data_IF_822859077022
#
_entry.id   IF_822859077022
#
_cell.length_a   1.000
_cell.length_b   1.000
_cell.length_c   1.000
_cell.angle_alpha   90.00
_cell.angle_beta   90.00
_cell.angle_gamma   90.00
#
_symmetry.space_group_name_H-M   'P 1'
#
loop_
_entity.id
_entity.type
_entity.pdbx_description
1 polymer ?
#
# COMPACT_ATOMS: atom_id res chain seq x y z
N UNK A 1 13.42 -28.15 28.14
CA UNK A 1 13.73 -26.54 27.13
C UNK A 1 14.82 -26.74 26.72
N UNK A 2 15.10 -27.31 25.41
CA UNK A 2 16.46 -26.60 25.04
C UNK A 2 17.03 -26.07 23.90
N UNK A 3 17.63 -25.12 24.39
CA UNK A 3 18.45 -23.80 23.11
C UNK A 3 19.40 -23.84 22.96
N UNK A 4 19.84 -24.29 21.57
CA UNK A 4 21.01 -24.31 20.54
C UNK A 4 21.48 -22.75 20.25
N UNK A 5 22.65 -22.06 21.07
CA UNK A 5 23.23 -20.62 20.59
C UNK A 5 24.58 -20.84 20.63
N UNK A 6 25.73 -19.78 19.97
CA UNK A 6 26.55 -20.36 19.61
C UNK A 6 27.96 -20.17 20.56
N UNK A 7 27.52 -19.44 21.73
CA UNK A 7 28.05 -18.75 22.51
C UNK A 7 27.45 -18.79 24.04
N UNK A 8 26.47 -19.04 24.00
CA UNK A 8 26.24 -18.17 25.32
C UNK A 8 25.15 -19.60 26.22
N UNK A 9 25.05 -19.62 27.46
CA UNK A 9 23.86 -20.72 28.08
C UNK A 9 23.05 -20.27 27.56
N UNK A 10 22.09 -21.80 27.65
CA UNK A 10 20.75 -21.74 27.15
C UNK A 10 19.73 -21.20 28.16
N UNK A 11 19.77 -20.92 29.30
CA UNK A 11 19.48 -20.53 30.43
C UNK A 11 19.65 -19.05 30.54
N UNK A 12 20.46 -18.21 29.95
CA UNK A 12 20.52 -16.70 29.80
C UNK A 12 20.03 -16.35 28.64
N UNK A 13 19.79 -17.33 27.58
CA UNK A 13 19.16 -16.43 26.50
C UNK A 13 17.65 -16.86 26.93
N UNK A 14 17.36 -18.26 27.36
CA UNK A 14 15.60 -18.00 27.87
C UNK A 14 15.31 -16.73 29.05
N UNK A 15 16.11 -16.79 30.11
CA UNK A 15 15.96 -15.30 30.91
C UNK A 15 16.30 -14.07 30.06
N UNK A 16 16.90 -13.93 29.28
CA UNK A 16 16.75 -12.32 28.64
C UNK A 16 15.53 -12.39 27.52
N UNK A 17 14.69 -13.32 27.14
CA UNK A 17 13.86 -13.33 26.24
C UNK A 17 12.71 -13.47 26.71
N UNK A 18 12.56 -13.30 28.18
CA UNK A 18 11.59 -13.93 29.28
C UNK A 18 10.53 -14.59 28.57
N UNK A 19 10.75 -15.91 28.25
CA UNK A 19 10.33 -16.71 27.46
C UNK A 19 9.96 -17.88 28.62
N UNK A 20 8.52 -17.86 28.61
CA UNK A 20 7.55 -19.06 29.14
C UNK A 20 6.89 -19.87 28.38
N UNK A 21 6.53 -21.00 29.11
CA UNK A 21 5.93 -22.22 28.49
C UNK A 21 4.69 -22.75 28.43
N UNK A 22 3.99 -23.45 28.36
CA UNK A 22 2.85 -23.63 29.13
C UNK A 22 1.79 -24.65 28.33
N UNK A 23 2.02 -25.64 28.21
CA UNK A 23 1.87 -26.98 26.99
C UNK A 23 2.35 -26.43 25.63
N UNK A 24 1.65 -26.93 25.04
CA UNK A 24 2.69 -26.20 23.75
C UNK A 24 2.56 -24.44 23.27
N UNK A 25 2.00 -23.59 24.66
CA UNK A 25 2.01 -22.69 23.90
C UNK A 25 3.52 -21.99 25.02
N UNK A 26 4.01 -20.82 23.73
CA UNK A 26 5.73 -20.44 23.95
C UNK A 26 5.70 -18.84 23.82
N UNK A 27 5.84 -18.28 24.75
CA UNK A 27 5.43 -16.85 25.14
C UNK A 27 6.81 -16.38 24.87
N UNK A 28 6.75 -14.77 24.60
CA UNK A 28 8.56 -14.50 24.69
C UNK A 28 7.97 -12.78 25.33
N UNK A 29 8.50 -12.17 26.52
CA UNK A 29 8.63 -10.97 26.54
C UNK A 29 10.19 -10.58 27.70
N UNK A 30 10.93 -9.99 26.54
CA UNK A 30 11.90 -9.72 26.83
C UNK A 30 12.08 -8.50 27.94
N UNK A 31 13.42 -9.08 28.76
CA UNK A 31 13.79 -8.97 29.66
C UNK A 31 14.95 -7.58 29.28
N UNK A 32 15.37 -7.41 28.14
CA UNK A 32 16.47 -6.79 27.63
C UNK A 32 15.66 -5.33 27.39
N UNK A 33 16.27 -4.32 27.26
CA UNK A 33 16.06 -3.20 26.52
C UNK A 33 17.24 -3.25 25.49
N UNK A 34 16.98 -1.91 24.36
CA UNK A 34 17.10 -2.26 23.03
C UNK A 34 17.16 -2.97 21.52
N UNK A 35 17.89 -3.10 21.16
CA UNK A 35 17.95 -3.58 19.88
C UNK A 35 19.19 -4.55 19.95
N UNK A 36 18.12 -5.85 19.50
CA UNK A 36 18.96 -7.83 19.64
C UNK A 36 18.47 -8.25 18.59
N UNK A 37 19.45 -9.48 18.12
CA UNK A 37 18.57 -10.41 17.49
C UNK A 37 18.91 -11.95 17.88
N UNK A 38 18.45 -12.91 17.95
CA UNK A 38 18.67 -14.15 18.02
C UNK A 38 18.25 -14.72 16.56
N UNK A 39 19.71 -15.33 16.12
CA UNK A 39 18.95 -16.34 14.74
C UNK A 39 19.01 -17.38 15.22
N UNK A 40 18.40 -18.34 14.58
CA UNK A 40 18.27 -19.62 14.15
C UNK A 40 18.06 -20.45 16.00
N UNK A 41 17.32 -19.81 16.61
CA UNK A 41 16.63 -20.34 17.96
C UNK A 41 15.66 -21.38 17.45
N UNK A 42 16.66 -22.61 18.52
CA UNK A 42 15.69 -23.49 18.40
C UNK A 42 15.03 -23.60 19.99
N UNK A 43 13.95 -24.28 19.79
CA UNK A 43 12.68 -24.77 20.63
C UNK A 43 12.42 -26.27 20.98
N UNK A 44 12.36 -26.22 21.91
CA UNK A 44 11.29 -27.93 22.10
C UNK A 44 10.87 -28.21 23.52
N UNK A 45 10.09 -28.78 23.18
CA UNK A 45 8.48 -29.01 24.17
C UNK A 45 7.93 -30.38 24.14
N UNK A 46 7.75 -31.42 25.03
CA UNK A 46 7.00 -32.39 24.75
C UNK A 46 6.67 -32.67 23.30
N UNK A 47 8.17 -32.66 22.53
CA UNK A 47 8.06 -33.46 21.43
C UNK A 47 7.49 -33.02 19.96
N UNK A 48 7.36 -31.19 20.40
CA UNK A 48 6.91 -30.72 19.22
C UNK A 48 8.16 -29.50 19.50
N UNK A 49 8.14 -28.80 18.06
CA UNK A 49 9.60 -28.24 18.21
C UNK A 49 9.46 -27.07 17.09
N UNK A 50 10.20 -25.90 17.32
CA UNK A 50 10.33 -24.42 16.38
C UNK A 50 11.50 -24.55 16.07
N UNK A 51 12.18 -23.73 15.03
CA UNK A 51 13.10 -23.21 14.60
C UNK A 51 12.97 -21.67 14.17
N UNK A 52 12.85 -20.84 14.84
CA UNK A 52 12.79 -18.67 14.53
C UNK A 52 13.92 -18.40 14.69
N UNK A 53 13.68 -17.17 14.06
CA UNK A 53 14.67 -15.68 14.29
C UNK A 53 13.61 -15.12 15.41
N UNK A 54 14.19 -14.53 16.16
CA UNK A 54 14.10 -13.43 17.13
C UNK A 54 14.64 -11.93 16.90
N UNK A 55 13.74 -10.55 16.68
CA UNK A 55 14.36 -9.65 16.90
C UNK A 55 13.61 -8.79 17.20
N UNK A 56 14.50 -8.20 18.37
CA UNK A 56 14.08 -6.69 18.86
C UNK A 56 14.66 -5.19 17.98
N UNK A 57 14.00 -4.49 17.60
CA UNK A 57 14.09 -3.00 17.18
C UNK A 57 14.76 -2.48 18.08
N UNK A 58 15.52 -1.45 17.74
CA UNK A 58 15.44 -0.24 19.00
C UNK A 58 14.67 0.63 19.70
N UNK A 59 13.59 0.81 18.69
CA UNK A 59 11.98 1.17 19.06
C UNK A 59 11.48 0.08 19.60
N UNK A 60 11.69 -1.41 20.37
CA UNK A 60 11.35 -2.01 21.14
C UNK A 60 9.68 -2.84 20.04
N UNK A 61 10.37 -3.00 18.90
CA UNK A 61 9.53 -3.81 17.86
C UNK A 61 10.04 -5.12 18.18
N UNK A 62 8.87 -6.49 18.27
CA UNK A 62 9.57 -7.45 18.47
C UNK A 62 8.99 -8.06 17.04
N UNK A 63 9.70 -9.09 16.18
CA UNK A 63 9.87 -9.94 15.06
C UNK A 63 10.08 -11.18 15.22
N UNK A 64 9.13 -12.21 14.80
CA UNK A 64 9.35 -13.51 14.30
C UNK A 64 9.70 -13.70 12.70
N UNK A 65 10.49 -14.61 12.38
CA UNK A 65 10.50 -15.25 11.31
C UNK A 65 10.48 -16.75 11.71
N UNK A 66 9.18 -17.60 11.44
CA UNK A 66 9.09 -18.91 11.91
C UNK A 66 10.06 -19.67 10.41
N UNK A 67 10.94 -20.36 10.54
CA UNK A 67 11.32 -21.35 9.68
C UNK A 67 11.29 -22.39 9.60
N UNK A 68 10.64 -23.06 11.31
CA UNK A 68 9.72 -24.40 11.35
C UNK A 68 9.08 -24.50 12.21
N UNK A 69 8.25 -25.38 12.05
CA UNK A 69 7.25 -25.45 13.59
C UNK A 69 6.43 -26.65 13.61
N UNK A 70 6.93 -27.68 14.27
CA UNK A 70 6.14 -29.12 14.10
C UNK A 70 4.70 -28.73 14.94
N UNK A 71 4.36 -27.97 16.09
CA UNK A 71 3.06 -27.76 16.44
C UNK A 71 3.09 -26.66 18.25
N UNK A 72 4.19 -25.90 18.21
CA UNK A 72 4.45 -25.33 19.08
C UNK A 72 3.36 -23.77 18.68
N UNK A 73 2.73 -23.09 19.76
CA UNK A 73 2.34 -21.87 19.77
C UNK A 73 2.94 -21.13 20.18
N UNK A 74 3.86 -20.09 19.13
CA UNK A 74 4.79 -18.97 19.25
C UNK A 74 3.89 -17.57 19.79
N UNK A 75 4.02 -16.97 20.92
CA UNK A 75 3.11 -15.59 21.04
C UNK A 75 4.21 -14.46 21.74
N UNK A 76 4.63 -13.32 20.56
CA UNK A 76 5.29 -12.49 21.49
C UNK A 76 3.96 -11.39 21.69
N UNK A 77 4.61 -10.30 22.33
CA UNK A 77 4.05 -8.98 23.39
C UNK A 77 2.11 -9.15 22.32
N UNK A 78 1.12 -8.79 23.71
CA UNK A 78 0.05 -8.09 23.53
C UNK A 78 0.17 -7.72 22.39
N UNK A 79 -0.43 -8.01 21.00
CA UNK A 79 -1.01 -6.93 19.99
C UNK A 79 -2.31 -6.15 20.31
N UNK A 80 -2.45 -5.12 20.45
CA UNK A 80 -3.43 -4.17 20.49
C UNK A 80 -3.63 -3.91 19.39
N UNK A 81 -4.95 -3.49 18.87
CA UNK A 81 -5.96 -3.32 17.67
C UNK A 81 -6.25 -2.13 18.01
N UNK A 82 -5.79 -0.85 16.96
CA UNK A 82 -6.19 0.58 17.02
C UNK A 82 -7.14 0.65 15.37
N UNK A 83 -8.06 1.34 15.15
CA UNK A 83 -8.94 1.98 14.43
C UNK A 83 -8.31 3.31 14.53
N UNK A 84 -8.02 4.16 13.33
CA UNK A 84 -8.39 5.07 13.45
C UNK A 84 -9.48 6.06 13.44
N UNK A 85 -9.74 6.68 14.14
CA UNK A 85 -10.99 7.91 15.10
C UNK A 85 -11.40 8.71 14.69
N UNK A 86 -10.00 9.27 14.22
CA UNK A 86 -9.80 10.85 13.84
C UNK A 86 -10.96 11.93 14.53
N UNK A 87 -10.89 13.20 14.52
CA UNK A 87 -11.69 13.84 15.14
C UNK A 87 -11.50 15.45 15.45
N UNK A 88 -9.48 15.14 15.76
CA UNK A 88 -8.90 16.38 16.54
C UNK A 88 -8.62 16.66 15.36
N UNK A 89 -7.92 15.93 14.36
CA UNK A 89 -7.12 16.32 13.07
C UNK A 89 -6.89 15.09 11.62
N UNK A 90 -6.61 15.19 10.77
CA UNK A 90 -5.92 14.11 10.25
C UNK A 90 -4.39 13.49 10.14
N UNK A 91 -3.72 14.11 11.30
CA UNK A 91 -2.24 13.78 11.20
C UNK A 91 -2.22 12.28 12.19
N UNK A 92 -1.63 11.29 11.85
CA UNK A 92 -1.14 10.50 12.11
C UNK A 92 -0.54 10.64 13.89
N UNK A 93 0.52 11.06 13.76
CA UNK A 93 1.19 11.62 15.01
C UNK A 93 0.42 12.63 15.84
N UNK A 94 -0.96 12.87 15.84
CA UNK A 94 -1.65 13.08 17.19
C UNK A 94 -2.48 12.17 17.85
N UNK A 95 -2.16 11.57 19.24
CA UNK A 95 -2.34 10.53 20.08
C UNK A 95 -4.26 10.52 20.37
N UNK A 96 -4.80 11.61 20.13
CA UNK A 96 -6.26 11.96 20.53
C UNK A 96 -7.18 10.97 19.16
N UNK A 97 -6.15 11.13 18.29
CA UNK A 97 -7.11 10.40 16.95
C UNK A 97 -6.89 8.80 16.97
N UNK A 98 -6.42 8.54 18.11
CA UNK A 98 -6.24 6.72 18.35
C UNK A 98 -6.73 6.22 19.88
N UNK A 99 -7.39 7.29 20.16
CA UNK A 99 -8.09 7.34 21.28
C UNK A 99 -6.98 7.57 22.37
N UNK A 100 -6.12 8.04 22.55
CA UNK A 100 -5.10 8.87 23.47
C UNK A 100 -3.57 8.30 24.29
N UNK A 101 -3.09 7.20 22.78
CA UNK A 101 -2.41 6.49 22.49
C UNK A 101 -1.91 6.19 20.66
N UNK A 102 -0.89 6.97 20.05
CA UNK A 102 -0.22 6.33 19.26
C UNK A 102 -0.05 5.07 18.67
N UNK A 103 -0.68 4.23 17.97
CA UNK A 103 0.38 3.23 17.46
C UNK A 103 1.52 3.09 17.39
N UNK A 104 2.20 1.84 17.62
CA UNK A 104 3.81 1.80 18.09
C UNK A 104 3.56 0.17 17.10
N UNK A 105 5.00 -0.39 17.08
CA UNK A 105 5.25 -1.61 16.16
C UNK A 105 4.57 -2.97 17.07
N UNK A 106 3.96 -2.54 17.68
CA UNK A 106 3.02 -3.81 18.43
C UNK A 106 1.27 -2.79 18.08
N UNK A 107 1.22 -2.45 17.69
CA UNK A 107 -0.15 -2.35 17.54
C UNK A 107 -0.65 -2.87 16.01
N UNK A 108 -1.55 -3.72 16.10
CA UNK A 108 -2.59 -3.77 14.79
C UNK A 108 -3.23 -2.63 14.06
N UNK A 109 -3.10 -1.72 13.03
CA UNK A 109 -3.64 -0.97 12.47
C UNK A 109 -4.81 -1.09 11.36
N UNK A 110 -5.74 -0.21 11.69
CA UNK A 110 -6.60 -0.29 10.64
C UNK A 110 -6.99 1.31 10.27
N UNK A 111 -7.34 2.07 9.00
CA UNK A 111 -7.40 3.03 8.62
C UNK A 111 -8.84 2.64 7.46
N UNK A 112 -9.98 3.49 8.14
CA UNK A 112 -10.97 2.81 8.01
C UNK A 112 -11.41 3.51 6.77
N UNK A 113 -12.88 3.34 5.82
CA UNK A 113 -12.83 3.70 3.94
C UNK A 113 -12.92 5.51 4.55
N UNK A 114 -12.62 6.55 3.68
CA UNK A 114 -12.89 7.57 4.01
C UNK A 114 -12.20 8.62 4.84
N UNK A 115 -10.78 7.95 5.60
CA UNK A 115 -10.07 8.63 6.42
C UNK A 115 -8.97 8.86 5.47
N UNK A 116 -8.66 10.08 5.61
CA UNK A 116 -7.45 11.13 5.26
C UNK A 116 -6.89 11.64 6.33
N UNK A 117 -5.44 10.51 6.08
CA UNK A 117 -4.84 10.70 7.33
C UNK A 117 -2.64 11.18 6.57
N UNK A 118 -2.16 12.51 7.18
CA UNK A 118 -0.88 12.34 6.70
C UNK A 118 -0.15 11.65 7.95
N UNK A 119 0.58 11.75 7.68
CA UNK A 119 2.47 11.57 8.85
C UNK A 119 2.85 13.05 8.89
N UNK A 120 3.32 13.40 10.56
CA UNK A 120 4.04 14.11 10.15
C UNK A 120 5.52 14.29 11.28
N UNK A 121 5.51 12.72 11.78
CA UNK A 121 6.54 12.33 12.05
C UNK A 121 7.18 10.60 11.43
N UNK A 122 8.00 10.12 11.52
CA UNK A 122 8.16 8.92 11.44
C UNK A 122 7.23 7.99 12.27
N UNK A 123 6.74 6.79 11.97
CA UNK A 123 5.86 6.04 12.61
C UNK A 123 6.17 4.41 12.44
N UNK A 124 5.60 3.70 13.01
CA UNK A 124 5.95 2.32 13.40
C UNK A 124 4.34 1.42 13.45
N UNK A 125 4.20 0.37 12.76
CA UNK A 125 2.94 -0.56 13.31
C UNK A 125 3.30 -2.26 13.02
N UNK A 126 2.69 -3.16 14.21
CA UNK A 126 2.98 -4.29 13.51
C UNK A 126 1.71 -4.44 12.43
N UNK A 127 1.11 -4.51 12.30
CA UNK A 127 -0.18 -5.04 10.98
C UNK A 127 -1.13 -3.58 10.34
N UNK A 128 -1.09 -3.56 9.44
CA UNK A 128 -1.38 -1.95 8.61
C UNK A 128 -2.58 -2.51 7.84
N UNK A 129 -3.92 -2.38 7.62
CA UNK A 129 -5.11 -2.44 6.74
C UNK A 129 -5.27 -0.93 6.51
N UNK A 130 -5.45 -0.35 5.14
CA UNK A 130 -5.68 0.44 4.63
C UNK A 130 -7.21 0.24 3.74
N UNK A 131 -8.09 0.84 3.86
CA UNK A 131 -9.72 0.12 3.58
C UNK A 131 -9.71 0.95 2.33
N UNK A 132 -10.54 0.21 1.74
CA UNK A 132 -10.95 0.92 -0.18
C UNK A 132 -11.25 2.14 0.39
N UNK A 133 -10.94 3.40 -0.23
CA UNK A 133 -11.71 4.67 -0.16
C UNK A 133 -10.74 5.70 0.88
N UNK A 134 -9.72 4.91 1.55
CA UNK A 134 -9.11 5.53 2.68
C UNK A 134 -7.69 6.14 1.82
N UNK A 135 -7.32 7.13 2.26
CA UNK A 135 -5.87 7.81 1.94
C UNK A 135 -5.15 7.73 3.11
N UNK A 136 -3.55 7.12 2.83
CA UNK A 136 -2.57 7.45 4.10
C UNK A 136 -1.93 8.35 2.97
N UNK A 137 -1.22 9.26 3.14
CA UNK A 137 0.13 10.11 3.36
C UNK A 137 1.44 10.20 4.16
N UNK A 138 2.47 9.84 3.84
CA UNK A 138 3.38 9.29 4.35
C UNK A 138 4.41 10.55 4.19
N UNK A 139 3.82 12.05 3.55
CA UNK A 139 4.81 12.81 3.07
C UNK A 139 6.35 12.47 2.73
N UNK A 140 7.29 12.98 3.78
CA UNK A 140 8.68 12.58 3.90
C UNK A 140 8.82 11.86 4.81
N UNK A 141 8.27 11.27 5.56
CA UNK A 141 8.49 10.36 6.67
C UNK A 141 8.16 8.98 6.19
N UNK A 142 9.37 8.03 7.39
CA UNK A 142 9.04 6.65 6.77
C UNK A 142 7.85 6.35 8.11
N UNK A 143 7.24 5.09 7.59
CA UNK A 143 6.56 4.19 8.25
C UNK A 143 7.50 3.04 7.84
N UNK A 144 7.23 2.18 9.15
CA UNK A 144 7.53 0.65 9.02
C UNK A 144 6.47 -0.44 9.70
N UNK A 145 6.27 -1.61 8.77
CA UNK A 145 5.51 -2.37 9.28
C UNK A 145 6.44 -3.56 9.15
N UNK A 146 5.91 -4.29 10.94
CA UNK A 146 7.00 -5.48 11.09
C UNK A 146 5.88 -6.70 10.61
N UNK A 147 4.82 -6.70 10.46
CA UNK A 147 4.04 -7.80 9.84
C UNK A 147 3.55 -7.17 8.56
N UNK A 148 2.15 -7.91 8.68
CA UNK A 148 1.33 -7.60 7.15
C UNK A 148 1.20 -6.19 6.74
N UNK A 149 1.12 -5.76 5.35
CA UNK A 149 0.40 -4.58 5.00
C UNK A 149 -0.83 -4.93 3.76
N UNK A 150 -1.59 -4.30 4.05
CA UNK A 150 -2.96 -4.57 3.10
C UNK A 150 -2.91 -3.43 2.89
N UNK A 151 -2.71 -2.83 1.48
CA UNK A 151 -3.43 -1.62 0.98
C UNK A 151 -4.81 -1.75 -0.20
N UNK A 152 -5.85 -1.35 0.16
CA UNK A 152 -6.81 -1.24 -0.87
C UNK A 152 -7.20 0.30 -0.68
N UNK A 153 -6.46 1.02 -0.32
CA UNK A 153 -7.25 2.16 -0.46
C UNK A 153 -6.10 3.25 -1.07
N UNK A 154 -5.73 4.09 -1.17
CA UNK A 154 -4.14 5.01 -1.32
C UNK A 154 -3.52 5.27 -0.51
N UNK A 155 -2.11 5.31 -0.79
CA UNK A 155 -0.95 5.17 0.11
C UNK A 155 0.00 6.72 -1.15
N UNK A 156 0.32 7.39 -0.43
CA UNK A 156 1.18 8.84 -0.68
C UNK A 156 2.21 9.13 -0.26
N UNK A 157 3.67 8.82 -0.98
CA UNK A 157 5.08 9.23 -0.54
C UNK A 157 5.88 10.65 -1.43
N UNK A 158 6.28 10.95 -0.92
CA UNK A 158 7.02 12.02 -1.47
C UNK A 158 8.58 11.77 -0.98
N UNK A 159 9.49 11.86 -1.71
CA UNK A 159 10.81 11.79 -2.02
C UNK A 159 11.60 13.01 -2.91
N UNK A 160 13.10 13.25 -2.23
CA UNK A 160 13.87 13.24 -3.56
C UNK A 160 14.38 12.51 -4.60
N UNK A 161 14.52 12.45 -6.09
CA UNK A 161 14.91 12.00 -6.67
C UNK A 161 15.62 13.02 -7.79
N UNK A 162 17.27 12.45 -7.36
CA UNK A 162 18.42 13.21 -7.72
C UNK A 162 19.45 12.70 -8.62
N UNK A 163 20.77 13.20 -8.94
CA UNK A 163 21.90 12.27 -9.20
C UNK A 163 22.10 10.84 -8.85
N UNK A 164 21.73 11.16 -7.54
CA UNK A 164 22.23 9.95 -6.68
C UNK A 164 21.51 8.50 -6.97
N UNK A 165 20.22 8.91 -7.70
CA UNK A 165 19.44 8.09 -7.67
C UNK A 165 19.85 6.91 -9.35
N UNK A 166 20.86 7.38 -9.58
CA UNK A 166 21.61 7.05 -11.21
C UNK A 166 22.13 5.40 -10.68
N UNK A 167 22.65 5.38 -9.46
CA UNK A 167 23.76 4.63 -8.97
C UNK A 167 22.49 3.35 -8.69
N UNK A 168 23.16 1.74 -8.88
CA UNK A 168 22.61 1.23 -8.59
C UNK A 168 20.86 0.51 -8.87
N UNK A 169 20.00 0.04 -8.34
CA UNK A 169 18.69 -0.24 -8.25
C UNK A 169 17.61 1.25 -8.35
N UNK A 170 18.00 2.69 -8.10
CA UNK A 170 17.37 3.98 -8.81
C UNK A 170 16.64 4.04 -6.95
N UNK A 171 16.00 5.17 -6.70
CA UNK A 171 15.29 5.62 -5.45
C UNK A 171 13.89 5.11 -5.80
N UNK A 172 13.86 4.14 -4.62
CA UNK A 172 12.40 3.87 -4.24
C UNK A 172 11.72 4.33 -3.61
N UNK A 173 10.36 4.57 -4.13
CA UNK A 173 9.38 5.67 -3.52
C UNK A 173 8.01 4.76 -3.48
N UNK A 174 7.69 4.59 -2.27
CA UNK A 174 6.22 3.63 -1.91
C UNK A 174 6.61 2.42 -1.28
N UNK A 175 8.38 2.45 -0.97
CA UNK A 175 8.60 1.19 -0.11
C UNK A 175 8.47 1.18 1.45
N UNK A 176 7.72 0.41 1.73
CA UNK A 176 7.77 0.47 3.27
C UNK A 176 8.09 -1.13 3.47
N UNK A 177 9.24 -1.71 4.64
CA UNK A 177 9.52 -2.13 4.86
C UNK A 177 9.93 -2.09 6.59
N UNK A 178 10.30 -3.28 6.99
CA UNK A 178 10.37 -3.50 8.96
C UNK A 178 11.24 -2.72 9.48
N UNK A 179 11.11 -2.23 10.45
CA UNK A 179 12.07 -1.29 10.98
C UNK A 179 13.79 -1.53 10.98
N UNK A 180 14.25 -2.84 10.84
CA UNK A 180 15.56 -3.39 10.54
C UNK A 180 15.49 -3.11 8.82
N UNK A 181 15.15 -3.19 8.11
CA UNK A 181 15.01 -2.35 6.86
C UNK A 181 15.38 -3.53 6.14
N UNK A 182 15.07 -4.85 6.73
CA UNK A 182 15.70 -6.31 6.09
C UNK A 182 14.75 -6.89 5.05
N UNK A 183 13.20 -6.43 5.43
CA UNK A 183 12.09 -6.85 4.50
C UNK A 183 11.68 -5.72 4.57
N UNK A 184 10.84 -5.60 2.93
CA UNK A 184 9.81 -5.06 2.30
C UNK A 184 8.45 -6.13 2.14
N UNK A 185 7.62 -5.19 2.95
CA UNK A 185 6.39 -5.16 3.04
C UNK A 185 5.10 -4.60 2.21
N UNK A 186 5.51 -3.49 1.48
CA UNK A 186 4.91 -2.60 0.52
C UNK A 186 6.23 -2.49 -0.41
N UNK A 187 6.13 -2.91 -1.76
CA UNK A 187 6.67 -2.22 -2.81
C UNK A 187 6.18 -0.87 -3.82
N UNK A 188 6.60 -0.11 -4.19
CA UNK A 188 6.29 0.99 -4.92
C UNK A 188 6.93 0.86 -6.37
N UNK A 189 7.38 1.98 -6.29
CA UNK A 189 8.58 1.89 -7.71
C UNK A 189 10.22 2.31 -7.40
N UNK A 190 10.85 2.16 -8.53
CA UNK A 190 12.44 2.69 -8.39
C UNK A 190 12.63 3.42 -9.39
N UNK A 191 13.04 4.80 -9.63
CA UNK A 191 13.31 5.64 -10.04
C UNK A 191 14.39 5.89 -10.42
N UNK A 192 14.87 5.62 -11.82
CA UNK A 192 16.40 6.07 -12.56
C UNK A 192 16.25 7.17 -13.17
N UNK A 193 16.40 8.41 -13.33
CA UNK A 193 16.48 9.44 -13.99
C UNK A 193 17.56 9.82 -15.16
N UNK A 194 17.63 9.74 -16.42
CA UNK A 194 18.42 8.94 -17.35
C UNK A 194 18.60 10.29 -18.06
N UNK A 195 18.31 11.65 -17.55
CA UNK A 195 18.19 13.33 -18.18
C UNK A 195 19.50 13.53 -18.25
N UNK A 196 20.27 14.81 -18.73
CA UNK A 196 21.42 15.25 -18.63
C UNK A 196 21.69 15.60 -17.26
N UNK A 197 20.82 16.15 -16.46
CA UNK A 197 20.73 16.79 -15.04
C UNK A 197 20.91 15.89 -13.88
N UNK A 198 19.87 14.58 -14.35
CA UNK A 198 19.40 13.16 -13.72
C UNK A 198 18.68 13.90 -12.61
N UNK A 199 18.07 15.13 -12.01
CA UNK A 199 17.18 15.41 -11.00
C UNK A 199 15.64 16.02 -11.43
N UNK A 200 15.19 14.99 -10.84
CA UNK A 200 13.52 14.94 -10.87
C UNK A 200 13.15 16.05 -9.67
N UNK A 201 13.77 16.16 -8.78
CA UNK A 201 13.69 17.12 -7.73
C UNK A 201 12.63 16.65 -6.67
N UNK A 202 11.72 16.77 -5.77
CA UNK A 202 11.01 15.85 -4.86
C UNK A 202 9.85 15.64 -6.35
N UNK A 203 9.39 14.00 -5.82
CA UNK A 203 8.62 13.59 -6.73
C UNK A 203 7.19 13.11 -5.54
N UNK A 204 6.51 13.20 -6.29
CA UNK A 204 5.01 13.31 -5.28
C UNK A 204 4.97 11.48 -5.99
N UNK A 205 4.33 10.34 -5.26
CA UNK A 205 3.98 9.08 -5.64
C UNK A 205 2.43 8.82 -5.10
N UNK A 206 2.07 8.62 -5.84
CA UNK A 206 0.64 7.74 -5.18
C UNK A 206 0.39 6.56 -5.55
N UNK A 207 0.09 5.53 -5.04
CA UNK A 207 -0.30 4.48 -4.88
C UNK A 207 -1.75 4.03 -4.95
N UNK A 208 -2.87 3.37 -5.88
CA UNK A 208 -3.81 2.87 -5.49
C UNK A 208 -3.53 1.18 -5.61
N UNK A 209 -3.82 0.07 -4.56
CA UNK A 209 -3.38 -0.91 -4.43
C UNK A 209 -4.68 -2.04 -4.13
N UNK A 210 -4.99 -2.74 -4.95
CA UNK A 210 -6.28 -3.68 -4.81
C UNK A 210 -7.15 -3.18 -5.86
N UNK A 211 -6.94 -2.30 -6.72
CA UNK A 211 -7.79 -1.38 -7.27
C UNK A 211 -7.56 -1.19 -8.77
N UNK A 212 -8.37 -0.71 -10.18
CA UNK A 212 -8.21 -0.55 -11.59
C UNK A 212 -8.60 0.81 -11.70
N UNK A 213 -7.48 1.04 -12.68
CA UNK A 213 -7.16 3.10 -12.63
C UNK A 213 -8.65 3.24 -12.96
N UNK A 214 -9.97 3.09 -13.01
CA UNK A 214 -10.57 3.21 -13.41
C UNK A 214 -11.87 4.72 -13.24
N UNK A 215 -10.93 5.68 -12.47
CA UNK A 215 -11.27 7.56 -12.93
C UNK A 215 -10.53 7.79 -14.23
N UNK A 216 -9.51 6.98 -14.97
CA UNK A 216 -9.19 7.49 -15.79
C UNK A 216 -9.27 6.93 -17.24
N UNK A 217 -10.97 6.40 -17.42
CA UNK A 217 -11.30 5.13 -18.49
C UNK A 217 -10.95 3.76 -17.31
N UNK A 218 -11.54 3.02 -17.53
CA UNK A 218 -11.91 1.54 -16.72
C UNK A 218 -11.13 0.87 -17.28
N UNK A 219 -9.60 0.30 -17.08
CA UNK A 219 -8.48 -0.41 -17.53
C UNK A 219 -9.10 -1.88 -16.62
N UNK A 220 -10.57 -2.75 -17.19
CA UNK A 220 -11.34 -3.62 -16.02
C UNK A 220 -10.01 -4.91 -16.07
N UNK A 221 -9.16 -4.84 -17.31
CA UNK A 221 -7.96 -6.55 -17.27
C UNK A 221 -6.66 -5.86 -17.00
N UNK A 222 -6.50 -4.89 -16.30
CA UNK A 222 -4.77 -4.23 -15.87
C UNK A 222 -4.75 -4.50 -14.35
N UNK A 223 -3.63 -4.76 -14.18
CA UNK A 223 -3.28 -5.39 -12.55
C UNK A 223 -4.00 -4.40 -11.87
N UNK A 224 -4.24 -4.87 -10.54
CA UNK A 224 -5.02 -4.08 -9.64
C UNK A 224 -4.32 -2.80 -8.87
N UNK A 225 -3.03 -2.06 -9.71
CA UNK A 225 -1.75 -1.63 -8.80
C UNK A 225 -2.31 0.10 -9.72
N UNK A 226 -2.40 0.63 -9.67
CA UNK A 226 -1.85 2.28 -10.28
C UNK A 226 -1.10 3.12 -9.59
N UNK A 227 -0.13 3.59 -10.10
CA UNK A 227 0.68 4.66 -9.85
C UNK A 227 0.37 6.20 -10.32
N UNK A 228 0.74 6.82 -9.93
CA UNK A 228 0.61 7.87 -10.43
C UNK A 228 2.10 9.19 -9.94
N UNK A 229 2.62 9.69 -10.75
CA UNK A 229 4.04 10.03 -10.35
C UNK A 229 4.11 11.57 -10.90
N UNK A 230 4.41 12.69 -10.45
CA UNK A 230 4.42 13.46 -10.47
C UNK A 230 5.87 14.42 -9.85
N UNK A 231 6.61 14.64 -10.89
CA UNK A 231 8.21 15.01 -10.29
C UNK A 231 8.04 16.22 -10.30
N UNK A 232 9.06 17.15 -9.67
CA UNK A 232 9.35 19.04 -9.43
C UNK A 232 9.44 19.44 -10.93
N UNK A 233 10.64 18.13 -11.35
CA UNK A 233 11.62 18.84 -12.55
C UNK A 233 11.16 17.03 -13.39
N UNK A 234 10.65 17.28 -14.31
CA UNK A 234 10.21 15.96 -15.37
C UNK A 234 11.24 15.50 -15.87
N UNK A 235 11.95 14.69 -15.95
CA UNK A 235 13.34 14.36 -16.97
C UNK A 235 12.79 12.75 -18.05
N UNK A 236 13.56 12.55 -18.41
CA UNK A 236 13.71 11.10 -18.97
C UNK A 236 13.95 10.37 -17.79
N UNK A 237 13.44 9.13 -17.23
CA UNK A 237 13.78 8.03 -16.70
C UNK A 237 13.78 6.92 -17.05
N UNK A 238 14.07 5.95 -16.28
CA UNK A 238 13.99 4.35 -16.74
C UNK A 238 13.27 3.87 -15.27
N UNK A 239 11.66 3.64 -15.04
CA UNK A 239 11.17 3.21 -13.51
C UNK A 239 10.65 1.75 -13.83
N UNK A 240 10.90 0.87 -12.40
CA UNK A 240 10.47 -0.18 -12.50
C UNK A 240 9.28 0.04 -11.41
N UNK A 241 7.88 -0.90 -11.68
CA UNK A 241 6.88 -0.76 -10.98
C UNK A 241 6.92 -2.18 -10.29
N UNK A 242 6.39 -2.32 -9.37
CA UNK A 242 6.57 -3.41 -8.43
C UNK A 242 4.85 -3.60 -8.31
N UNK A 243 4.67 -4.99 -8.35
CA UNK A 243 3.53 -5.06 -7.69
C UNK A 243 2.68 -6.25 -7.20
N UNK A 244 1.93 -6.84 -6.30
CA UNK A 244 1.78 -8.28 -5.48
C UNK A 244 1.36 -9.07 -6.48
N UNK A 245 1.31 -10.29 -6.03
CA UNK A 245 1.40 -11.58 -6.91
C UNK A 245 0.06 -11.75 -6.99
N UNK A 246 -0.97 -11.08 -5.98
CA UNK A 246 -2.50 -11.11 -5.60
C UNK A 246 -3.21 -9.78 -6.11
N UNK A 247 -2.41 -8.69 -6.83
CA UNK A 247 -2.76 -8.21 -7.76
C UNK A 247 -2.85 -7.96 -9.31
N UNK A 248 -2.29 -8.93 -9.70
CA UNK A 248 -1.79 -9.47 -11.03
C UNK A 248 -3.24 -9.18 -11.71
N UNK A 249 -4.65 -9.75 -11.26
CA UNK A 249 -5.41 -9.65 -12.32
C UNK A 249 -5.38 -10.89 -13.21
N UNK A 250 -4.25 -11.97 -13.40
CA UNK A 250 -4.79 -12.53 -14.51
C UNK A 250 -3.54 -11.85 -15.83
N UNK A 251 -3.39 -11.21 -15.51
CA UNK A 251 -2.07 -10.29 -16.43
C UNK A 251 -0.53 -10.89 -16.42
N UNK A 252 -0.35 -12.03 -17.12
CA UNK A 252 0.59 -12.84 -17.25
C UNK A 252 2.01 -12.12 -17.64
N UNK A 253 1.87 -11.21 -18.62
CA UNK A 253 3.39 -10.28 -18.90
C UNK A 253 2.59 -8.82 -19.26
N UNK A 254 2.28 -8.37 -18.13
CA UNK A 254 1.64 -6.57 -18.07
C UNK A 254 3.13 -5.86 -18.55
N UNK A 255 2.54 -4.85 -19.38
CA UNK A 255 3.91 -3.71 -20.03
C UNK A 255 3.18 -2.65 -19.18
N UNK A 256 4.04 -1.62 -19.65
CA UNK A 256 3.44 -0.30 -18.85
C UNK A 256 2.23 0.20 -19.65
N UNK A 257 1.52 0.69 -19.32
CA UNK A 257 1.22 2.13 -20.02
C UNK A 257 0.83 3.51 -19.48
N UNK A 258 1.17 4.49 -20.09
CA UNK A 258 0.50 5.94 -19.51
C UNK A 258 -0.25 6.43 -19.82
N UNK A 259 -1.04 7.42 -19.07
CA UNK A 259 -2.72 7.81 -19.65
C UNK A 259 -2.77 9.27 -20.31
N UNK A 260 -2.89 9.30 -21.46
CA UNK A 260 -2.95 10.49 -21.98
C UNK A 260 -4.09 11.19 -21.65
N UNK A 261 -5.39 11.14 -21.07
CA UNK A 261 -6.30 11.56 -21.23
C UNK A 261 -7.29 11.56 -22.23
N UNK A 262 -8.80 12.14 -21.49
CA UNK A 262 -9.91 11.44 -22.36
C UNK A 262 -9.97 9.92 -22.89
N UNK A 263 -9.41 9.15 -22.17
CA UNK A 263 -9.45 7.99 -21.89
C UNK A 263 -8.71 7.21 -22.81
N UNK A 264 -7.62 7.62 -23.29
CA UNK A 264 -6.22 7.36 -24.32
C UNK A 264 -5.28 6.75 -23.59
N UNK A 265 -4.54 5.35 -23.75
CA UNK A 265 -3.92 5.04 -22.90
C UNK A 265 -1.97 4.53 -24.28
N UNK A 266 -1.07 4.89 -23.93
CA UNK A 266 0.22 4.93 -24.13
C UNK A 266 0.90 3.92 -23.86
N UNK A 267 1.41 2.94 -24.82
CA UNK A 267 2.42 1.72 -24.15
C UNK A 267 3.75 2.16 -23.79
N UNK A 268 4.57 2.18 -22.61
CA UNK A 268 5.72 2.40 -22.72
C UNK A 268 6.72 1.01 -22.90
N UNK A 269 7.91 1.90 -23.39
CA UNK A 269 9.35 0.61 -23.76
C UNK A 269 9.43 0.00 -22.70
N UNK A 270 9.09 -1.33 -22.74
CA UNK A 270 9.20 -2.58 -21.34
C UNK A 270 10.89 -2.79 -21.70
N UNK A 271 11.59 -2.41 -20.82
CA UNK A 271 12.81 -3.26 -21.13
C UNK A 271 13.23 -4.32 -20.18
N UNK A 272 12.10 -4.57 -19.04
CA UNK A 272 12.66 -5.84 -18.45
C UNK A 272 11.28 -6.05 -17.56
N UNK A 273 10.86 -7.77 -17.32
CA UNK A 273 9.80 -7.93 -16.29
C UNK A 273 10.91 -9.23 -15.01
N UNK A 274 10.77 -9.00 -14.24
CA UNK A 274 10.67 -10.27 -13.22
C UNK A 274 9.81 -10.70 -12.11
N UNK A 275 9.76 -11.04 -11.27
CA UNK A 275 9.65 -11.76 -9.94
C UNK A 275 10.69 -11.85 -8.76
N UNK A 276 10.56 -11.31 -7.33
CA UNK A 276 11.05 -11.48 -6.42
C UNK A 276 10.05 -12.02 -5.07
N UNK A 277 10.21 -13.17 -4.68
CA UNK A 277 9.22 -13.79 -3.65
C UNK A 277 7.63 -13.61 -4.04
N UNK A 278 7.12 -12.69 -3.25
CA UNK A 278 5.76 -12.17 -3.64
C UNK A 278 5.67 -11.20 -4.48
N UNK A 279 6.36 -10.05 -5.04
CA UNK A 279 7.02 -9.17 -5.84
C UNK A 279 7.03 -9.87 -7.01
N UNK A 280 6.32 -8.88 -7.83
CA UNK A 280 6.35 -9.05 -9.52
C UNK A 280 6.42 -7.81 -9.59
N UNK A 281 7.94 -7.48 -10.90
CA UNK A 281 7.92 -6.24 -11.24
C UNK A 281 7.76 -6.09 -12.51
N UNK A 282 8.33 -4.83 -13.44
CA UNK A 282 7.90 -4.63 -14.99
C UNK A 282 8.84 -2.96 -14.51
N UNK A 283 9.58 -3.27 -15.50
CA UNK A 283 10.60 -2.20 -15.84
C UNK A 283 10.42 -1.46 -17.32
N UNK A 284 10.54 -0.27 -17.45
CA UNK A 284 9.90 0.64 -18.84
C UNK A 284 10.79 1.82 -18.82
N UNK A 285 11.21 2.34 -20.01
CA UNK A 285 12.76 3.25 -20.20
C UNK A 285 12.05 4.12 -21.16
N UNK A 286 12.62 5.16 -20.85
CA UNK A 286 12.55 6.31 -21.84
C UNK A 286 10.98 7.69 -21.63
N UNK A 287 10.62 7.16 -20.60
CA UNK A 287 9.70 8.12 -19.79
C UNK A 287 9.93 8.83 -19.22
N UNK A 288 9.28 9.94 -20.61
CA UNK A 288 9.22 11.81 -19.94
C UNK A 288 8.14 12.35 -20.02
N UNK A 289 7.15 11.91 -20.13
CA UNK A 289 5.84 12.12 -19.55
C UNK A 289 5.24 11.71 -17.92
N UNK A 290 4.70 11.91 -17.65
CA UNK A 290 4.23 11.57 -16.08
C UNK A 290 2.77 11.97 -16.07
N UNK A 291 2.03 10.31 -15.85
CA UNK A 291 0.65 10.74 -15.60
C UNK A 291 0.75 9.34 -14.95
N UNK A 292 -1.00 9.26 -14.36
CA UNK A 292 -1.27 7.89 -14.28
C UNK A 292 -0.87 6.76 -14.80
N UNK A 293 0.21 5.49 -14.72
CA UNK A 293 0.42 4.58 -14.93
C UNK A 293 -0.35 3.25 -14.82
N UNK A 294 -0.36 2.54 -15.45
CA UNK A 294 -0.94 1.02 -15.29
C UNK A 294 -0.29 -0.22 -16.18
N UNK A 295 -0.54 -1.28 -15.54
CA UNK A 295 -0.02 -2.52 -15.69
C UNK A 295 -0.68 -3.21 -16.18
N UNK A 296 -0.81 -3.70 -18.41
CA UNK A 296 -1.39 -4.67 -18.37
C UNK A 296 -0.75 -5.50 -19.59
N UNK A 297 -1.35 -6.61 -19.91
CA UNK A 297 -0.99 -7.40 -20.91
C UNK A 297 -1.42 -6.80 -22.72
N UNK A 298 -2.45 -6.12 -22.27
CA UNK A 298 -2.70 -5.74 -24.27
C UNK A 298 -3.10 -4.00 -23.57
N UNK A 299 -3.13 -3.42 -25.24
CA UNK A 299 -3.89 -1.99 -24.54
C UNK A 299 -5.47 -1.70 -23.82
N UNK A 300 -5.12 -1.13 -22.72
CA UNK A 300 -6.17 -0.59 -21.76
C UNK A 300 -6.95 0.00 -23.20
N UNK A 301 -8.20 -0.66 -23.68
CA UNK A 301 -9.32 -0.14 -24.24
C UNK A 301 -10.24 0.85 -22.81
N UNK A 302 -10.19 1.77 -23.10
CA UNK A 302 -11.27 2.81 -22.53
C UNK A 302 -12.43 2.52 -22.62
N UNK A 303 -13.13 2.15 -21.90
CA UNK A 303 -14.86 1.98 -21.98
C UNK A 303 -15.33 3.27 -22.59
N UNK A 304 -15.32 4.00 -23.73
CA UNK A 304 -16.36 4.99 -24.29
C UNK A 304 -17.83 4.63 -24.00
N UNK A 305 -18.36 5.14 -23.57
CA UNK A 305 -19.79 4.70 -23.41
C UNK A 305 -20.44 5.71 -24.58
N UNK A 306 -20.70 5.37 -25.87
CA UNK A 306 -21.13 5.68 -26.95
C UNK A 306 -22.61 5.55 -26.46
N UNK A 307 -23.08 6.86 -26.21
CA UNK A 307 -24.48 7.41 -26.59
C UNK A 307 -25.09 6.13 -26.28
N UNK A 308 -26.11 6.55 -25.03
CA UNK A 308 -27.14 5.24 -24.86
C UNK A 308 -28.27 6.00 -26.20
N UNK A 309 -28.09 5.31 -27.09
CA UNK A 309 -29.02 5.90 -28.18
C UNK A 309 -30.42 4.96 -27.44
N UNK A 310 -31.60 6.02 -26.80
CA UNK A 310 -32.58 6.04 -26.63
C UNK A 310 -32.92 5.65 -28.05
N UNK A 311 -33.56 4.19 -28.04
CA UNK A 311 -34.36 3.44 -28.91
C UNK A 311 -35.85 3.95 -28.27
N UNK A 312 -36.54 5.18 -28.68
CA UNK A 312 -37.81 5.73 -28.59
C UNK A 312 -38.29 4.76 -29.58
N UNK A 313 -39.35 3.63 -28.80
CA UNK A 313 -40.02 3.17 -29.91
C UNK A 313 -41.05 3.89 -30.42
N UNK A 314 -40.72 3.52 -31.70
CA UNK A 314 -41.65 3.89 -33.25
C UNK A 314 -42.74 3.42 -32.84
N UNK A 315 -43.87 4.10 -32.01
CA UNK A 315 -45.64 3.97 -31.77
C UNK A 315 -46.38 4.60 -31.22
N UNK A 316 -46.21 6.25 -30.85
CA UNK A 316 -46.73 7.16 -30.12
C UNK A 316 -46.50 8.27 -30.84
N UNK A 317 -47.52 8.74 -31.22
CA UNK A 317 -48.04 9.97 -31.93
C UNK A 317 -49.17 10.47 -31.54
N UNK A 318 -48.88 10.97 -30.43
CA UNK A 318 -50.20 12.11 -30.08
C UNK A 318 -49.82 13.67 -30.83
N UNK A 319 -50.87 14.05 -30.92
CA UNK A 319 -51.00 15.48 -31.89
C UNK A 319 -50.75 16.51 -30.26
N UNK A 320 -49.56 16.73 -29.86
CA UNK A 320 -49.36 17.82 -29.07
C UNK A 320 -48.89 18.69 -29.87
N UNK A 321 -50.35 20.03 -29.83
CA UNK A 321 -50.07 21.44 -30.09
C UNK A 321 -48.66 22.19 -29.73
N UNK A 322 -47.25 22.60 -30.56
CA UNK A 322 -46.42 23.49 -30.18
C UNK A 322 -47.06 24.99 -30.04
N UNK A 323 -46.94 24.95 -28.63
CA UNK A 323 -47.61 26.31 -28.00
C UNK A 323 -45.71 26.85 -28.17
N UNK A 324 -45.38 27.72 -29.02
CA UNK A 324 -44.11 28.66 -28.97
C UNK A 324 -44.32 29.23 -27.71
N UNK A 325 -43.49 29.06 -26.71
CA UNK A 325 -43.10 29.96 -25.59
C UNK A 325 -41.55 30.29 -25.05
N UNK A 326 -41.47 31.58 -26.04
CA UNK A 326 -40.06 32.34 -25.58
C UNK A 326 -40.02 32.62 -24.23
N UNK A 327 -39.00 32.07 -23.63
CA UNK A 327 -38.03 32.87 -22.60
C UNK A 327 -38.17 32.91 -21.32
N UNK A 328 -37.93 31.71 -20.84
CA UNK A 328 -37.49 32.30 -18.96
C UNK A 328 -36.62 30.99 -18.80
N UNK A 329 -35.62 31.25 -17.91
CA UNK A 329 -34.80 30.66 -17.38
C UNK A 329 -35.30 30.03 -16.00
N UNK A 330 -35.89 28.85 -15.78
CA UNK A 330 -36.24 28.29 -14.63
C UNK A 330 -35.53 27.76 -13.74
N UNK A 331 -34.75 27.89 -12.95
CA UNK A 331 -34.19 27.13 -11.67
C UNK A 331 -35.01 26.29 -11.01
N UNK A 332 -34.08 25.31 -10.67
CA UNK A 332 -34.82 23.49 -10.73
C UNK A 332 -35.16 24.24 -8.93
N UNK A 333 -36.04 24.14 -8.08
CA UNK A 333 -35.94 23.61 -6.89
C UNK A 333 -36.73 23.10 -6.22
N UNK A 334 -36.49 21.37 -6.21
CA UNK A 334 -37.28 20.32 -6.02
C UNK A 334 -37.88 20.23 -4.15
N UNK A 335 -38.75 20.44 -3.86
CA UNK A 335 -39.54 20.20 -2.51
C UNK A 335 -40.66 19.48 -3.24
N UNK A 336 -40.14 18.27 -2.75
CA UNK A 336 -41.40 17.08 -2.41
C UNK A 336 -42.40 17.11 -1.32
N UNK A 337 -43.21 17.59 -1.38
CA UNK A 337 -44.80 17.38 0.28
C UNK A 337 -45.54 16.62 -0.58
N UNK A 338 -46.00 15.43 -0.13
CA UNK A 338 -47.39 14.95 -0.70
C UNK A 338 -48.59 15.60 0.33
N UNK A 339 -49.57 16.05 -0.10
CA UNK A 339 -50.75 15.89 0.72
C UNK A 339 -51.53 14.85 0.57
N UNK A 340 -52.48 13.87 0.98
CA UNK A 340 -53.82 13.75 1.44
C UNK A 340 -54.04 12.65 2.09
N UNK A 341 -54.74 12.90 3.65
CA UNK A 341 -55.96 12.44 4.05
C UNK A 341 -56.20 11.07 3.67
N UNK A 342 -57.10 10.76 5.30
CA UNK A 342 -58.14 10.08 5.45
C UNK A 342 -58.15 10.77 7.18
#
# INVERSE_FOLDING_TARGET
>A
MYIEGTAMPTWLIASALGMQVQGTQVSFHPQVSGAFTVNNLYISHNGEHAWIDYRRSAQGCETFEIHENSGLQLTSANFITRTWQGGTSGDWNTPANWGGTLPDCNTNVTIPSGAHITLSADAAVQNLNISPGAWLDLGFHSLSVEGTLTNQGTLTQSGVVDAACTNGNGCPLGEISTSDGMSTRYAGVYIHPTGADANMGVVELTIRGHQTCGNSGTLQNSVQRCFEISPANPQPAEITFYYHVNETNANAAPVVWHYLGGGAWEGEQTTARGANGVWHWVQASGIDAYSPFALADAQPTALRLTRLQGNSPAGFSWPIPVLAITGALVLIHLRHKHHEIA
#
